data_IF_247711762316
#
_entry.id   IF_247711762316
#
_cell.length_a   1.000
_cell.length_b   1.000
_cell.length_c   1.000
_cell.angle_alpha   90.00
_cell.angle_beta   90.00
_cell.angle_gamma   90.00
#
_symmetry.space_group_name_H-M   'P 1'
#
loop_
_entity.id
_entity.type
_entity.pdbx_description
1 polymer ?
#
# COMPACT_ATOMS: atom_id res chain seq x y z
N UNK A 1 11.29 -5.02 -4.92
CA UNK A 1 10.38 -5.22 -6.28
C UNK A 1 9.29 -6.32 -6.07
N UNK A 2 9.42 -7.31 -5.08
CA UNK A 2 8.22 -7.90 -5.29
C UNK A 2 6.84 -7.28 -5.38
N UNK A 3 6.47 -6.26 -4.21
CA UNK A 3 5.14 -5.60 -4.51
C UNK A 3 4.85 -4.52 -5.18
N UNK A 4 5.35 -4.77 -6.08
CA UNK A 4 6.00 -3.84 -7.28
C UNK A 4 4.57 -3.88 -8.72
N UNK A 5 3.04 -4.74 -8.01
CA UNK A 5 2.05 -5.33 -8.64
C UNK A 5 1.42 -3.98 -9.43
N UNK A 6 1.36 -2.92 -9.31
CA UNK A 6 0.81 -1.68 -9.95
C UNK A 6 1.95 -1.42 -10.88
N UNK A 7 3.01 -1.40 -10.56
CA UNK A 7 4.23 -1.01 -11.50
C UNK A 7 3.80 -2.25 -13.03
N UNK A 8 3.78 -3.22 -12.64
CA UNK A 8 3.80 -4.69 -13.24
C UNK A 8 2.97 -4.70 -14.71
N UNK A 9 1.65 -4.29 -13.69
CA UNK A 9 0.27 -4.69 -14.34
C UNK A 9 -0.06 -3.08 -15.48
N UNK A 10 0.72 -1.73 -15.19
CA UNK A 10 0.45 -0.70 -15.70
C UNK A 10 1.88 0.12 -16.69
N UNK A 11 2.95 -0.21 -16.11
CA UNK A 11 3.80 0.71 -16.62
C UNK A 11 4.09 1.67 -15.80
N UNK A 12 3.33 2.07 -14.78
CA UNK A 12 3.11 3.41 -14.10
C UNK A 12 4.42 3.04 -12.77
N UNK A 13 5.13 4.16 -13.05
CA UNK A 13 6.23 4.18 -12.25
C UNK A 13 6.49 4.77 -10.78
N UNK A 14 5.33 5.62 -10.50
CA UNK A 14 5.30 6.56 -9.62
C UNK A 14 4.77 5.88 -8.53
N UNK A 15 5.44 6.38 -7.12
CA UNK A 15 4.98 5.70 -5.59
C UNK A 15 4.01 5.91 -4.76
N UNK A 16 3.24 6.90 -5.49
CA UNK A 16 1.89 6.90 -4.93
C UNK A 16 0.71 6.63 -6.25
N UNK A 17 -0.47 5.66 -5.96
CA UNK A 17 -1.31 5.36 -6.96
C UNK A 17 -2.05 4.17 -6.22
N UNK A 18 -3.27 3.85 -6.66
CA UNK A 18 -4.00 2.57 -6.98
C UNK A 18 -4.49 2.39 -8.42
N UNK A 19 -4.19 0.75 -9.34
CA UNK A 19 -4.39 0.64 -10.29
C UNK A 19 -6.07 -0.57 -10.03
N UNK A 20 -6.79 -0.18 -10.83
CA UNK A 20 -8.01 -0.78 -10.68
C UNK A 20 -8.35 -1.26 -11.42
N UNK A 21 -8.65 -2.58 -11.94
CA UNK A 21 -8.87 -3.53 -13.14
C UNK A 21 -10.25 -4.16 -13.19
N UNK A 22 -11.28 -4.05 -14.42
CA UNK A 22 -12.62 -4.36 -14.21
C UNK A 22 -12.77 -5.07 -15.85
N UNK A 23 -13.92 -5.67 -15.90
CA UNK A 23 -13.84 -6.54 -17.32
C UNK A 23 -13.67 -5.54 -18.43
N UNK A 24 -14.13 -4.32 -18.20
CA UNK A 24 -14.08 -3.60 -19.42
C UNK A 24 -13.24 -2.52 -19.42
N UNK A 25 -12.64 -1.96 -18.37
CA UNK A 25 -11.73 -1.31 -18.13
C UNK A 25 -10.78 -1.47 -17.51
N UNK A 26 -9.68 -0.36 -17.25
CA UNK A 26 -8.76 -0.29 -16.11
C UNK A 26 -8.34 0.99 -15.82
N UNK A 27 -8.28 1.45 -14.49
CA UNK A 27 -7.76 2.76 -14.66
C UNK A 27 -6.43 3.41 -13.17
N UNK A 28 -6.53 4.21 -13.24
CA UNK A 28 -4.99 4.73 -12.17
C UNK A 28 -5.57 5.68 -11.71
N UNK A 29 -5.61 5.65 -10.34
CA UNK A 29 -5.66 6.91 -9.30
C UNK A 29 -4.16 7.11 -8.96
N UNK A 30 -3.95 8.72 -9.09
CA UNK A 30 -2.78 8.98 -8.27
C UNK A 30 -2.92 10.40 -8.60
N UNK A 31 -2.25 11.37 -7.81
CA UNK A 31 -2.59 13.17 -6.74
C UNK A 31 -0.77 13.18 -7.74
N UNK A 32 -1.34 14.56 -7.48
CA UNK A 32 -0.88 15.70 -8.54
C UNK A 32 1.04 15.63 -8.56
N UNK A 33 1.42 14.94 -7.76
CA UNK A 33 2.99 15.27 -8.09
C UNK A 33 2.84 13.79 -9.28
N UNK A 34 2.56 13.19 -9.96
CA UNK A 34 2.89 12.09 -10.65
C UNK A 34 1.83 12.40 -12.05
N UNK A 35 0.60 13.40 -11.84
CA UNK A 35 0.05 13.10 -13.36
C UNK A 35 0.88 13.41 -14.49
N UNK A 36 1.84 14.43 -14.97
CA UNK A 36 2.62 14.37 -15.99
C UNK A 36 3.26 13.12 -16.45
N UNK A 37 3.92 12.08 -15.27
CA UNK A 37 4.33 11.06 -15.62
C UNK A 37 3.43 9.77 -16.06
N UNK A 38 2.45 10.14 -15.14
CA UNK A 38 1.62 8.85 -15.22
C UNK A 38 0.72 8.97 -16.68
N UNK A 39 0.60 10.18 -17.04
CA UNK A 39 0.13 10.62 -18.84
C UNK A 39 1.05 10.41 -19.80
N UNK A 40 2.68 10.45 -19.30
CA UNK A 40 3.20 9.78 -19.92
C UNK A 40 3.54 8.44 -20.22
N UNK A 41 3.43 7.27 -19.27
CA UNK A 41 3.38 6.34 -19.26
C UNK A 41 2.32 5.34 -19.56
N UNK A 42 1.53 6.07 -19.59
CA UNK A 42 -0.25 5.26 -19.71
C UNK A 42 -0.35 5.38 -21.22
N UNK A 43 0.11 5.96 -21.91
CA UNK A 43 0.12 6.48 -23.23
C UNK A 43 0.15 4.94 -23.69
N UNK A 44 -0.91 5.03 -24.87
CA UNK A 44 -1.48 3.59 -25.78
C UNK A 44 -1.48 2.83 -24.67
N UNK A 45 -1.61 2.50 -23.59
CA UNK A 45 -1.90 1.60 -22.99
C UNK A 45 -3.59 0.82 -22.40
N UNK A 46 -4.23 2.14 -23.17
CA UNK A 46 -5.68 1.84 -22.74
C UNK A 46 -5.91 1.96 -21.03
N UNK A 47 -5.86 2.14 -20.45
CA UNK A 47 -5.72 2.75 -18.79
C UNK A 47 -5.95 4.13 -18.55
N UNK A 48 -7.17 4.21 -18.06
CA UNK A 48 -7.42 5.84 -17.59
C UNK A 48 -7.10 6.07 -16.64
N UNK A 49 -6.73 7.22 -16.82
CA UNK A 49 -5.97 8.14 -15.61
C UNK A 49 -7.15 9.19 -14.96
N UNK A 50 -7.03 8.77 -13.74
CA UNK A 50 -8.11 9.46 -12.84
C UNK A 50 -6.61 10.58 -12.14
N UNK A 51 -6.79 11.51 -11.92
CA UNK A 51 -6.36 12.52 -11.73
C UNK A 51 -6.78 12.80 -10.19
N UNK A 52 -6.58 12.48 -9.23
CA UNK A 52 -7.35 12.88 -7.57
C UNK A 52 -7.20 14.12 -7.64
N UNK A 53 -8.11 14.65 -6.85
CA UNK A 53 -8.04 16.45 -6.16
C UNK A 53 -8.67 17.24 -7.48
N UNK A 54 -9.05 16.61 -8.78
CA UNK A 54 -9.47 17.58 -10.07
C UNK A 54 -10.66 17.44 -10.03
N UNK A 55 -11.27 18.15 -10.84
CA UNK A 55 -13.11 18.70 -10.48
C UNK A 55 -13.43 17.33 -11.42
N UNK A 56 -14.63 16.88 -11.02
CA UNK A 56 -15.48 15.49 -11.95
C UNK A 56 -14.96 14.57 -11.69
N UNK A 57 -13.40 14.65 -10.79
CA UNK A 57 -12.43 12.73 -10.72
C UNK A 57 -13.00 12.34 -9.47
N UNK A 58 -13.67 11.24 -9.41
CA UNK A 58 -14.53 10.34 -8.09
C UNK A 58 -12.89 9.80 -7.53
N UNK A 59 -13.34 9.79 -6.08
CA UNK A 59 -12.30 8.83 -5.45
C UNK A 59 -12.19 7.47 -5.64
N UNK A 60 -11.63 6.25 -5.84
CA UNK A 60 -11.32 4.99 -5.95
C UNK A 60 -12.76 4.28 -5.45
N UNK A 61 -12.98 4.87 -4.39
CA UNK A 61 -13.88 4.12 -3.18
C UNK A 61 -15.12 4.49 -3.38
N UNK A 62 -15.37 5.80 -4.45
CA UNK A 62 -16.84 6.43 -5.13
C UNK A 62 -16.98 5.89 -6.48
N UNK A 63 -16.12 5.68 -6.81
CA UNK A 63 -16.12 4.72 -8.26
C UNK A 63 -16.38 3.29 -8.21
N UNK A 64 -15.64 2.86 -7.09
CA UNK A 64 -16.42 1.52 -6.83
C UNK A 64 -17.80 1.54 -6.29
N UNK A 65 -18.56 2.05 -5.69
CA UNK A 65 -19.08 1.84 -4.68
C UNK A 65 -20.72 2.39 -5.83
N UNK A 66 -20.44 3.02 -6.66
CA UNK A 66 -21.15 3.11 -7.87
C UNK A 66 -20.97 1.95 -8.68
N UNK A 67 -20.16 1.59 -9.24
CA UNK A 67 -19.62 0.48 -10.79
C UNK A 67 -19.97 -0.95 -10.35
N UNK A 68 -19.34 -1.06 -9.01
CA UNK A 68 -19.93 -2.77 -8.63
C UNK A 68 -21.70 -2.87 -8.73
N UNK A 69 -21.41 -3.91 -8.80
CA UNK A 69 -22.84 -4.31 -8.82
C UNK A 69 -23.17 -5.18 -7.47
N UNK A 70 -24.11 -5.25 -6.95
CA UNK A 70 -25.03 -5.94 -5.84
C UNK A 70 -24.39 -7.52 -5.82
N UNK A 71 -24.47 -7.73 -4.68
CA UNK A 71 -23.67 -9.14 -4.90
C UNK A 71 -22.33 -9.21 -5.41
N UNK A 72 -21.69 -8.35 -6.11
CA UNK A 72 -20.06 -8.24 -6.89
C UNK A 72 -19.03 -8.69 -5.56
N UNK A 73 -17.84 -9.19 -6.58
CA UNK A 73 -16.50 -9.30 -5.76
C UNK A 73 -15.59 -8.03 -5.76
N UNK A 74 -14.87 -7.59 -4.85
CA UNK A 74 -13.45 -6.99 -4.91
C UNK A 74 -12.69 -7.87 -4.59
N UNK A 75 -11.63 -7.92 -5.14
CA UNK A 75 -10.15 -8.69 -5.50
C UNK A 75 -8.85 -7.93 -4.95
N UNK A 76 -8.29 -8.62 -3.77
CA UNK A 76 -7.05 -7.62 -3.81
C UNK A 76 -5.89 -8.54 -3.29
N UNK A 77 -4.86 -8.49 -3.05
CA UNK A 77 -3.92 -8.75 -1.93
C UNK A 77 -3.85 -8.24 -0.72
N UNK A 78 -4.83 -8.62 0.19
CA UNK A 78 -4.49 -8.93 1.40
C UNK A 78 -3.14 -8.28 2.52
N UNK A 79 -1.97 -8.75 1.66
CA UNK A 79 -0.28 -8.17 2.00
C UNK A 79 -0.28 -6.67 1.69
N UNK A 80 -0.92 -6.09 0.63
CA UNK A 80 -0.77 -4.83 0.07
C UNK A 80 -1.47 -3.71 0.36
N UNK A 81 -3.04 -4.15 0.93
CA UNK A 81 -3.95 -3.53 1.06
C UNK A 81 -4.02 -2.95 2.75
N UNK A 82 -4.14 -1.87 3.55
CA UNK A 82 -4.15 -2.35 4.67
C UNK A 82 -5.74 -2.41 5.28
N UNK A 83 -5.68 -2.87 6.62
CA UNK A 83 -6.99 -3.00 7.01
C UNK A 83 -8.65 -1.88 7.09
N UNK A 84 -7.95 -0.74 7.27
CA UNK A 84 -8.50 0.66 7.30
C UNK A 84 -9.20 1.12 6.36
N UNK A 85 -8.47 0.59 5.44
CA UNK A 85 -8.78 1.21 3.45
C UNK A 85 -9.85 -0.03 3.42
N UNK A 86 -9.49 -1.34 3.53
CA UNK A 86 -10.84 -2.12 3.34
C UNK A 86 -12.34 -2.28 4.05
N UNK A 87 -11.77 -1.85 5.37
CA UNK A 87 -13.14 -1.16 6.51
C UNK A 87 -13.38 -0.24 6.12
N UNK A 88 -13.08 0.91 5.34
CA UNK A 88 -13.90 2.23 5.10
C UNK A 88 -14.16 1.37 3.75
N UNK A 89 -13.82 0.40 2.61
CA UNK A 89 -14.70 0.18 1.19
C UNK A 89 -15.95 -0.39 2.03
N UNK A 90 -16.24 -1.55 3.21
CA UNK A 90 -17.11 -2.45 3.27
C UNK A 90 -17.86 -1.54 3.95
N UNK A 91 -17.97 0.00 4.86
CA UNK A 91 -18.98 0.81 5.44
C UNK A 91 -19.23 1.45 4.08
N UNK A 92 -18.73 1.55 3.09
CA UNK A 92 -19.59 2.73 2.38
C UNK A 92 -20.29 2.18 1.00
N UNK A 93 -19.77 1.01 0.94
CA UNK A 93 -20.76 -0.42 0.46
C UNK A 93 -22.28 -0.52 0.75
N UNK A 94 -22.23 -0.67 2.54
CA UNK A 94 -22.92 -0.63 3.49
C UNK A 94 -23.78 0.29 3.35
N UNK A 95 -23.74 1.06 3.25
CA UNK A 95 -24.25 2.61 3.41
C UNK A 95 -25.03 2.81 1.90
N UNK A 96 -24.36 2.44 0.34
CA UNK A 96 -24.69 2.59 -0.76
C UNK A 96 -26.45 0.97 -0.83
N UNK A 97 -26.68 -0.08 0.29
CA UNK A 97 -27.27 -0.73 0.35
C UNK A 97 -26.39 -2.59 -0.75
N UNK A 98 -25.32 -2.25 -1.04
CA UNK A 98 -24.62 -3.62 -1.45
C UNK A 98 -24.14 -4.14 -1.12
N UNK A 99 -24.22 -5.30 -1.10
CA UNK A 99 -23.49 -6.36 -0.59
C UNK A 99 -22.22 -6.99 -1.56
N UNK A 100 -20.94 -6.54 -0.93
CA UNK A 100 -19.97 -6.99 -1.57
C UNK A 100 -18.87 -7.75 -0.74
N UNK A 101 -18.44 -8.95 -1.83
CA UNK A 101 -17.65 -10.27 -0.85
C UNK A 101 -15.97 -9.52 -1.38
N UNK A 102 -15.16 -9.24 -0.34
CA UNK A 102 -13.67 -9.54 -0.44
C UNK A 102 -13.02 -10.66 -0.72
N UNK A 103 -12.39 -10.59 -1.72
CA UNK A 103 -11.66 -12.05 -2.31
C UNK A 103 -10.03 -11.60 -1.88
N UNK A 104 -9.10 -11.72 -0.77
CA UNK A 104 -8.28 -11.17 -0.50
C UNK A 104 -6.66 -12.02 0.07
N UNK A 105 -6.92 -13.54 0.02
CA UNK A 105 -6.19 -14.36 -0.07
C UNK A 105 -5.09 -15.10 -0.99
N UNK A 106 -5.95 -14.06 -2.13
CA UNK A 106 -5.20 -14.52 -3.50
C UNK A 106 -4.58 -13.30 -4.12
N UNK A 107 -2.89 -13.71 -4.67
CA UNK A 107 -2.36 -12.62 -5.33
C UNK A 107 -2.28 -12.85 -6.50
N UNK A 108 -3.36 -12.42 -7.18
CA UNK A 108 -3.83 -12.53 -8.79
C UNK A 108 -3.10 -12.27 -9.39
N UNK A 109 -2.07 -11.27 -9.52
CA UNK A 109 -0.61 -10.19 -9.75
C UNK A 109 0.06 -11.24 -9.94
N UNK A 110 0.91 -11.80 -8.53
CA UNK A 110 1.27 -13.19 -8.79
C UNK A 110 1.51 -14.41 -9.66
N UNK A 111 -0.04 -14.25 -9.64
CA UNK A 111 -0.74 -15.80 -10.84
C UNK A 111 -0.23 -15.95 -11.73
N UNK A 112 0.32 -14.30 -12.59
CA UNK A 112 0.44 -14.30 -13.87
C UNK A 112 1.59 -13.76 -14.00
N UNK A 113 2.43 -13.21 -12.86
CA UNK A 113 4.06 -12.25 -13.23
C UNK A 113 4.68 -13.39 -13.06
N UNK A 114 5.24 -14.49 -13.88
CA UNK A 114 6.28 -15.23 -14.14
C UNK A 114 7.69 -15.01 -13.55
N UNK A 115 8.03 -13.79 -14.35
CA UNK A 115 9.81 -13.33 -14.07
C UNK A 115 9.24 -12.77 -12.38
N UNK A 116 8.72 -12.54 -11.82
CA UNK A 116 8.51 -11.91 -10.53
C UNK A 116 9.41 -11.67 -9.96
N UNK A 117 9.82 -10.67 -9.23
CA UNK A 117 11.35 -10.96 -8.73
C UNK A 117 11.12 -11.37 -7.24
N UNK A 118 11.86 -12.19 -6.62
CA UNK A 118 12.01 -12.70 -5.25
C UNK A 118 11.74 -11.60 -4.21
N UNK A 119 11.15 -12.07 -3.36
CA UNK A 119 11.52 -10.97 -1.53
C UNK A 119 12.54 -11.13 -1.50
N UNK A 120 13.64 -10.37 -0.99
CA UNK A 120 14.61 -10.19 -0.28
C UNK A 120 15.21 -11.23 0.89
N UNK A 121 15.58 -12.20 0.56
CA UNK A 121 16.61 -13.04 1.62
C UNK A 121 17.62 -12.28 2.12
N UNK A 122 18.53 -11.11 2.02
CA UNK A 122 19.32 -10.66 2.62
C UNK A 122 19.27 -10.31 4.35
N UNK A 123 20.34 -10.40 4.62
CA UNK A 123 20.53 -10.59 5.67
C UNK A 123 20.48 -9.21 6.41
N UNK A 124 19.95 -8.64 7.97
CA UNK A 124 20.03 -7.70 7.87
C UNK A 124 21.22 -6.49 8.46
N UNK A 125 21.01 -5.05 7.97
CA UNK A 125 22.46 -4.90 8.22
C UNK A 125 21.87 -3.61 9.40
N UNK A 126 23.26 -3.89 10.48
CA UNK A 126 23.36 -3.50 11.54
C UNK A 126 23.95 -1.97 11.08
N UNK A 127 23.71 -1.02 11.81
CA UNK A 127 23.87 0.25 11.77
C UNK A 127 25.19 0.66 12.85
N UNK A 128 25.96 1.56 12.35
CA UNK A 128 26.67 1.94 13.14
C UNK A 128 26.30 3.14 14.13
N UNK A 129 27.15 3.20 15.26
CA UNK A 129 26.45 4.47 16.03
C UNK A 129 26.64 6.21 15.88
N UNK A 130 27.98 6.34 15.10
CA UNK A 130 28.29 7.46 14.18
C UNK A 130 27.53 7.61 12.94
N UNK A 131 26.83 6.36 12.55
CA UNK A 131 25.18 6.53 11.43
C UNK A 131 24.08 7.06 12.54
N UNK A 132 23.70 6.65 13.48
CA UNK A 132 22.73 6.50 14.20
C UNK A 132 22.73 7.55 15.50
N UNK A 133 23.71 8.04 15.92
CA UNK A 133 23.54 9.26 16.85
C UNK A 133 23.68 8.14 18.31
N UNK A 134 22.69 7.41 18.65
CA UNK A 134 22.17 6.67 19.67
C UNK A 134 22.21 5.41 19.54
N UNK A 135 23.13 4.54 20.68
CA UNK A 135 23.03 3.51 20.73
C UNK A 135 21.51 2.57 21.02
N UNK A 136 21.70 1.30 20.22
CA UNK A 136 20.09 0.37 20.48
C UNK A 136 19.37 0.48 21.77
N UNK A 137 20.56 0.28 22.66
CA UNK A 137 20.26 -0.38 24.25
C UNK A 137 19.49 1.16 24.79
N UNK A 138 20.17 2.79 24.22
CA UNK A 138 20.12 3.83 24.77
C UNK A 138 18.55 4.43 24.82
N UNK A 139 18.42 3.60 22.94
CA UNK A 139 16.91 3.96 22.34
C UNK A 139 15.71 3.13 23.35
N UNK A 140 16.36 1.74 23.54
CA UNK A 140 15.30 0.83 23.97
C UNK A 140 14.77 1.37 25.45
N UNK A 141 16.07 1.56 26.11
CA UNK A 141 15.77 2.27 27.30
C UNK A 141 15.13 3.79 27.48
N UNK A 142 14.98 4.43 26.63
CA UNK A 142 14.36 6.15 26.61
C UNK A 142 12.86 5.22 26.42
N UNK A 143 12.67 4.44 24.94
CA UNK A 143 11.05 3.85 25.41
C UNK A 143 10.62 3.65 26.29
N UNK A 144 11.21 2.55 26.99
CA UNK A 144 10.86 1.62 28.50
C UNK A 144 10.50 2.81 29.30
N UNK A 145 11.16 3.81 29.95
CA UNK A 145 10.86 5.04 30.50
C UNK A 145 10.01 5.94 29.99
N UNK A 146 9.73 5.79 29.02
CA UNK A 146 8.38 6.63 28.61
C UNK A 146 7.10 6.01 28.66
N UNK A 147 7.14 4.37 28.25
CA UNK A 147 6.06 3.84 28.69
C UNK A 147 5.79 4.16 30.39
N UNK A 148 6.98 3.73 30.76
CA UNK A 148 6.79 3.49 32.55
C UNK A 148 6.01 4.91 33.11
N UNK A 149 6.40 5.91 32.29
CA UNK A 149 5.78 7.17 32.39
C UNK A 149 4.21 7.41 32.32
N UNK A 150 3.89 6.68 31.45
CA UNK A 150 2.46 6.70 30.84
C UNK A 150 1.82 5.21 31.36
N UNK A 151 2.23 4.26 32.51
CA UNK A 151 2.03 3.10 33.03
C UNK A 151 1.68 1.97 31.71
N UNK A 152 2.29 1.58 30.89
CA UNK A 152 1.98 1.13 29.75
C UNK A 152 2.83 -0.41 29.67
N UNK A 153 2.52 -1.01 29.78
CA UNK A 153 2.95 -2.57 30.15
C UNK A 153 3.46 -3.01 28.64
N UNK A 154 2.73 -2.74 27.28
CA UNK A 154 3.29 -3.39 26.12
C UNK A 154 3.06 -2.34 24.98
N UNK A 155 3.72 -2.12 24.53
CA UNK A 155 3.90 -1.12 23.19
C UNK A 155 4.29 -1.76 22.04
N UNK A 156 3.67 -1.92 20.94
CA UNK A 156 3.88 -2.40 19.92
C UNK A 156 4.03 -1.31 18.46
N UNK A 157 5.11 -1.91 17.87
CA UNK A 157 5.69 -1.19 16.83
C UNK A 157 5.59 -1.69 15.56
N UNK A 158 5.08 -1.64 14.37
CA UNK A 158 4.57 -1.55 13.32
C UNK A 158 4.60 -0.93 12.09
N UNK A 159 5.40 0.31 12.25
CA UNK A 159 6.43 0.82 11.04
C UNK A 159 7.47 0.68 11.30
N UNK A 160 7.96 0.21 9.55
CA UNK A 160 9.34 -0.18 9.87
C UNK A 160 10.46 0.85 9.45
N UNK A 161 9.91 1.99 8.87
CA UNK A 161 10.81 3.53 9.90
C UNK A 161 10.77 3.12 11.35
N UNK A 162 10.35 3.18 12.40
CA UNK A 162 10.15 2.73 13.65
C UNK A 162 10.74 1.46 14.37
N UNK A 163 10.81 0.99 13.35
CA UNK A 163 11.47 -0.59 13.91
C UNK A 163 12.94 -0.57 13.29
N UNK A 164 13.23 -0.08 12.07
CA UNK A 164 14.40 0.30 11.96
C UNK A 164 15.47 1.64 12.55
N UNK A 165 14.80 2.61 13.13
CA UNK A 165 15.31 3.61 13.58
C UNK A 165 15.47 2.65 15.23
N UNK A 166 14.94 2.33 15.40
CA UNK A 166 14.65 1.87 17.20
C UNK A 166 15.92 1.05 17.36
N UNK A 167 15.66 0.13 16.34
CA UNK A 167 17.17 -1.16 15.97
C UNK A 167 18.28 -0.63 15.63
N UNK A 168 18.47 0.39 14.88
CA UNK A 168 19.72 0.65 14.13
C UNK A 168 19.89 -0.23 13.52
N UNK A 169 18.86 -0.85 11.91
CA UNK A 169 19.04 -1.69 11.58
C UNK A 169 18.55 -1.45 10.29
N UNK A 170 18.70 -1.74 9.10
CA UNK A 170 18.35 -1.83 7.77
C UNK A 170 18.14 -3.38 7.33
N UNK A 171 16.65 -3.11 6.12
CA UNK A 171 16.49 -4.02 5.22
C UNK A 171 16.91 -3.76 3.89
N UNK A 172 16.37 -4.33 3.08
CA UNK A 172 16.45 -4.10 1.66
C UNK A 172 15.42 -5.03 1.17
N UNK A 173 14.06 -5.71 1.62
CA UNK A 173 13.06 -5.84 1.54
C UNK A 173 12.04 -4.98 1.24
N UNK A 174 12.28 -3.49 1.58
CA UNK A 174 11.24 -2.49 1.22
C UNK A 174 11.53 -1.46 0.30
#
# INVERSE_FOLDING_TARGET
DYFKCRRYMSGFTGSAGSLLVMKDMAGLWTDGRYFLQAEKELEGTGITLFKLQCEGVPRLSEFLAKNLPDNGKLGFDGRALNYRTAQAFGKLFEKEGKKITFVYEKDLVGEIWENRPALSAKPVMLLDISCTGKSRADKLADVRKAMEGKRADYFVLSSLDDIAWLLNIRGDDV
#
